data_IF_367101765547
#
_entry.id   IF_367101765547
#
_cell.length_a   1.000
_cell.length_b   1.000
_cell.length_c   1.000
_cell.angle_alpha   90.00
_cell.angle_beta   90.00
_cell.angle_gamma   90.00
#
_symmetry.space_group_name_H-M   'P 1'
#
loop_
_entity.id
_entity.type
_entity.pdbx_description
1 polymer ?
#
# COMPACT_ATOMS: atom_id res chain seq x y z
N UNK A 1 16.32 13.34 23.44
CA UNK A 1 16.93 12.41 25.22
C UNK A 1 16.32 10.81 25.35
N UNK A 2 15.39 10.18 25.31
CA UNK A 2 15.39 9.00 25.43
C UNK A 2 16.04 8.06 25.06
N UNK A 3 15.99 8.37 23.61
CA UNK A 3 17.03 7.40 22.27
C UNK A 3 18.20 7.93 22.72
N UNK A 4 18.86 8.71 23.11
CA UNK A 4 20.20 9.09 23.09
C UNK A 4 20.36 8.42 24.71
N UNK A 5 19.99 8.09 25.74
CA UNK A 5 20.03 7.57 26.80
C UNK A 5 20.22 5.98 26.77
N UNK A 6 19.71 5.41 25.77
CA UNK A 6 19.28 4.00 25.50
C UNK A 6 20.51 3.91 24.65
N UNK A 7 21.43 4.71 23.89
CA UNK A 7 22.30 4.60 22.60
C UNK A 7 23.66 4.24 23.96
N UNK A 8 23.83 5.33 24.42
CA UNK A 8 25.25 5.33 25.56
C UNK A 8 25.27 4.13 26.17
N UNK A 9 24.04 3.28 26.54
CA UNK A 9 24.61 2.27 27.33
C UNK A 9 25.72 1.61 26.17
N UNK A 10 25.19 1.42 25.05
CA UNK A 10 25.87 0.12 23.79
C UNK A 10 25.10 -0.88 23.68
N UNK A 11 24.22 -0.55 23.43
CA UNK A 11 23.22 -2.00 23.85
C UNK A 11 23.10 -2.59 22.73
N UNK A 12 23.19 -4.18 22.70
CA UNK A 12 22.86 -5.30 21.35
C UNK A 12 22.21 -5.29 20.66
N UNK A 13 21.01 -4.60 21.65
CA UNK A 13 19.26 -4.16 21.03
C UNK A 13 18.49 -3.31 21.72
N UNK A 14 17.92 -2.55 20.14
CA UNK A 14 17.07 -1.04 20.49
C UNK A 14 15.69 -1.66 20.63
N UNK A 15 15.22 -1.48 21.31
CA UNK A 15 13.23 -1.59 21.47
C UNK A 15 12.89 -0.03 21.55
N UNK A 16 12.21 -0.08 20.13
CA UNK A 16 10.61 1.57 20.25
C UNK A 16 9.58 1.00 20.04
N UNK A 17 9.16 1.23 21.18
CA UNK A 17 7.49 1.38 20.96
C UNK A 17 6.65 2.42 20.57
N UNK A 18 6.27 2.63 19.80
CA UNK A 18 5.81 3.73 19.08
C UNK A 18 5.69 4.84 19.41
N UNK A 19 7.46 5.23 18.58
CA UNK A 19 8.28 6.57 19.80
C UNK A 19 7.80 7.56 19.21
N UNK A 20 7.68 7.68 18.14
CA UNK A 20 6.64 9.04 16.78
C UNK A 20 5.12 9.17 17.08
N UNK A 21 4.25 8.85 17.68
CA UNK A 21 3.12 8.76 17.60
C UNK A 21 2.88 10.04 18.29
N UNK A 22 2.97 10.69 19.37
CA UNK A 22 2.79 12.40 19.80
C UNK A 22 3.60 13.22 18.93
N UNK A 23 4.17 12.84 17.70
CA UNK A 23 4.97 14.05 17.06
C UNK A 23 4.33 14.61 15.76
N UNK A 24 4.00 15.56 15.48
CA UNK A 24 3.50 16.13 13.84
C UNK A 24 4.22 15.74 13.16
N UNK A 25 3.58 15.58 12.07
CA UNK A 25 4.13 15.10 10.48
C UNK A 25 5.40 15.21 10.08
N UNK A 26 5.63 16.68 10.39
CA UNK A 26 7.06 17.40 9.74
C UNK A 26 8.22 16.75 10.68
N UNK A 27 7.97 16.97 12.28
CA UNK A 27 9.01 16.43 12.59
C UNK A 27 8.93 14.60 13.26
N UNK A 28 7.89 14.25 12.84
CA UNK A 28 7.62 12.50 12.54
C UNK A 28 8.46 11.68 11.59
N UNK A 29 8.45 12.78 10.18
CA UNK A 29 9.43 12.34 9.14
C UNK A 29 11.07 13.01 9.37
N UNK A 30 11.00 14.32 9.99
CA UNK A 30 12.93 14.13 10.92
C UNK A 30 13.15 13.18 11.52
N UNK A 31 12.34 13.03 12.64
CA UNK A 31 12.96 12.05 13.67
C UNK A 31 13.26 10.85 12.91
N UNK A 32 12.21 10.10 12.08
CA UNK A 32 12.60 8.77 11.23
C UNK A 32 13.87 8.46 10.44
N UNK A 33 14.02 9.73 10.08
CA UNK A 33 15.56 9.76 9.19
C UNK A 33 16.32 9.71 10.14
N UNK A 34 16.39 10.49 11.18
CA UNK A 34 17.77 10.33 12.23
C UNK A 34 17.72 9.16 12.99
N UNK A 35 16.61 8.10 13.58
CA UNK A 35 16.82 6.95 13.92
C UNK A 35 17.08 6.01 13.25
N UNK A 36 17.02 6.03 12.15
CA UNK A 36 17.03 5.22 10.74
C UNK A 36 18.84 5.59 10.53
N UNK A 37 19.09 6.78 10.43
CA UNK A 37 20.66 7.53 10.42
C UNK A 37 21.74 6.24 11.52
N UNK A 38 21.00 7.12 12.81
CA UNK A 38 21.76 6.29 13.96
C UNK A 38 21.59 4.77 13.96
N UNK A 39 20.72 3.93 13.85
CA UNK A 39 20.63 2.69 13.65
C UNK A 39 21.53 1.81 12.37
N UNK A 40 21.85 2.71 11.39
CA UNK A 40 23.01 2.12 10.58
C UNK A 40 24.20 2.61 10.75
N UNK A 41 23.74 3.73 11.37
CA UNK A 41 25.90 3.66 11.70
C UNK A 41 26.57 3.37 13.17
N UNK A 42 25.35 2.64 14.13
CA UNK A 42 25.61 1.80 14.96
C UNK A 42 25.72 0.80 15.07
N UNK A 43 25.05 -0.03 13.69
CA UNK A 43 25.08 -1.39 13.29
C UNK A 43 24.11 -2.10 14.31
N UNK A 44 23.30 -1.12 15.22
CA UNK A 44 22.77 -1.69 16.11
C UNK A 44 21.78 -2.85 15.95
N UNK A 45 21.06 -3.69 15.94
CA UNK A 45 20.14 -4.73 15.92
C UNK A 45 18.57 -3.58 16.84
N UNK A 46 17.73 -3.64 16.18
CA UNK A 46 16.57 -2.62 16.16
C UNK A 46 15.55 -3.42 16.25
N UNK A 47 14.24 -3.23 17.43
CA UNK A 47 12.70 -3.69 17.01
C UNK A 47 12.28 -2.48 16.86
N UNK A 48 11.07 -2.42 16.32
CA UNK A 48 10.83 -0.70 16.30
C UNK A 48 9.10 -1.63 16.21
N UNK A 49 8.18 -0.93 16.83
CA UNK A 49 6.49 -1.53 16.85
C UNK A 49 6.14 0.10 16.57
N UNK A 50 5.35 0.08 15.75
CA UNK A 50 4.44 1.03 14.91
C UNK A 50 3.38 0.56 14.56
N UNK A 51 1.85 1.74 14.62
CA UNK A 51 0.95 0.74 13.99
C UNK A 51 0.49 2.01 12.42
N UNK A 52 1.69 2.82 12.17
CA UNK A 52 1.69 3.49 11.10
C UNK A 52 2.93 2.95 10.05
N UNK A 53 2.13 2.06 8.90
CA UNK A 53 2.86 1.69 7.73
C UNK A 53 4.00 2.69 7.07
N UNK A 54 3.78 3.72 6.95
CA UNK A 54 5.07 4.61 6.85
C UNK A 54 6.07 4.31 7.49
N UNK A 55 5.84 4.43 8.48
CA UNK A 55 7.04 4.32 9.80
C UNK A 55 7.78 2.86 8.83
N UNK A 56 6.88 2.10 9.39
CA UNK A 56 7.42 0.64 9.20
C UNK A 56 7.85 0.07 8.03
N UNK A 57 7.76 1.03 6.68
CA UNK A 57 7.93 0.48 5.03
C UNK A 57 9.54 1.54 4.86
N UNK A 58 9.36 2.69 5.48
CA UNK A 58 10.43 3.47 5.62
C UNK A 58 12.00 2.92 6.30
N UNK A 59 11.56 2.35 7.74
CA UNK A 59 12.90 2.77 8.48
C UNK A 59 13.01 0.86 8.75
N UNK A 60 12.52 0.11 8.14
CA UNK A 60 12.79 -1.51 8.53
C UNK A 60 13.67 -2.47 7.31
N UNK A 61 14.37 -3.16 7.66
CA UNK A 61 15.38 -3.92 6.81
C UNK A 61 14.38 -5.26 6.65
N UNK A 62 13.39 -5.34 7.69
CA UNK A 62 12.23 -6.81 7.33
C UNK A 62 11.20 -6.08 8.50
N UNK A 63 9.84 -6.53 8.04
CA UNK A 63 8.48 -6.16 8.73
C UNK A 63 7.95 -7.06 8.91
N UNK A 64 7.12 -7.27 10.42
CA UNK A 64 6.56 -8.19 10.53
C UNK A 64 4.82 -7.82 10.34
N UNK A 65 4.01 -8.17 9.85
CA UNK A 65 2.94 -7.36 10.31
C UNK A 65 2.15 -8.79 10.98
N UNK A 66 1.18 -8.00 11.75
CA UNK A 66 0.69 -8.86 12.72
C UNK A 66 -1.00 -8.38 12.94
N UNK A 67 -2.42 -9.75 13.04
CA UNK A 67 -3.00 -9.65 13.01
C UNK A 67 -3.70 -10.57 14.00
N UNK A 68 -4.81 -10.00 15.15
CA UNK A 68 -5.14 -10.62 15.73
C UNK A 68 -4.19 -11.92 17.01
N UNK A 69 -2.85 -10.90 16.93
CA UNK A 69 -1.95 -11.58 17.60
C UNK A 69 -1.53 -12.47 16.80
N UNK A 70 -1.36 -12.75 15.55
CA UNK A 70 -0.76 -13.86 14.83
C UNK A 70 0.02 -13.72 13.54
N UNK A 71 0.80 -13.46 13.53
CA UNK A 71 1.50 -12.66 12.03
C UNK A 71 1.31 -13.30 11.16
N UNK A 72 0.80 -12.26 10.08
CA UNK A 72 -0.06 -12.51 9.27
C UNK A 72 1.02 -12.46 7.68
N UNK A 73 2.24 -11.65 7.92
CA UNK A 73 3.26 -11.68 7.16
C UNK A 73 4.59 -11.16 7.44
N UNK A 74 5.60 -11.55 6.68
CA UNK A 74 6.79 -10.91 7.12
C UNK A 74 7.36 -10.80 5.84
N UNK A 75 8.59 -9.85 5.92
CA UNK A 75 9.29 -9.26 4.41
C UNK A 75 10.10 -8.12 4.62
N UNK A 76 10.60 -8.12 3.72
CA UNK A 76 10.89 -6.92 3.15
C UNK A 76 9.88 -5.76 2.98
N UNK A 77 9.70 -4.53 3.21
CA UNK A 77 9.21 -3.48 2.78
C UNK A 77 8.78 -3.96 1.50
N UNK A 78 9.66 -4.09 0.48
CA UNK A 78 8.96 -4.08 -1.10
C UNK A 78 8.76 -5.38 -1.49
N UNK A 79 8.47 -6.72 -0.43
CA UNK A 79 7.78 -7.76 -0.79
C UNK A 79 6.40 -7.39 -0.26
N UNK A 80 6.37 -6.82 0.68
CA UNK A 80 5.12 -6.42 1.59
C UNK A 80 3.51 -5.84 0.92
N UNK A 81 4.74 -4.89 0.03
CA UNK A 81 3.66 -3.86 -0.70
C UNK A 81 3.41 -4.85 -1.90
N UNK A 82 4.51 -5.27 -2.67
CA UNK A 82 4.10 -5.76 -3.75
C UNK A 82 3.47 -7.64 -3.99
N UNK A 83 3.91 -8.20 -3.38
CA UNK A 83 3.16 -9.16 -3.11
C UNK A 83 2.56 -9.68 -1.17
N UNK A 84 1.74 -9.26 -1.18
CA UNK A 84 0.84 -9.00 -0.11
C UNK A 84 0.13 -10.84 0.02
N UNK A 85 0.33 -11.80 0.71
CA UNK A 85 -0.36 -13.08 1.12
C UNK A 85 -1.85 -12.85 1.33
N UNK A 86 -2.17 -11.98 1.41
CA UNK A 86 -3.68 -11.71 1.66
C UNK A 86 -4.35 -10.74 2.03
N UNK A 87 -6.07 -10.53 2.11
CA UNK A 87 -6.62 -8.84 1.36
C UNK A 87 -5.90 -8.26 3.09
N UNK A 88 -5.95 -8.87 3.92
CA UNK A 88 -5.64 -8.10 5.39
C UNK A 88 -4.36 -7.11 4.98
N UNK A 89 -3.51 -7.89 4.74
CA UNK A 89 -1.76 -7.20 4.43
C UNK A 89 -1.93 -6.02 3.06
N UNK A 90 -2.70 -6.66 1.79
CA UNK A 90 -2.83 -5.80 1.29
C UNK A 90 -3.48 -4.28 1.30
N UNK A 91 -4.55 -4.48 2.29
CA UNK A 91 -5.47 -3.49 2.84
C UNK A 91 -4.43 -2.60 3.57
N UNK A 92 -3.90 -2.90 4.86
CA UNK A 92 -2.68 -2.63 5.91
C UNK A 92 -1.25 -2.00 4.98
N UNK A 93 -0.95 -2.65 4.29
CA UNK A 93 0.16 -1.76 3.54
C UNK A 93 -0.45 -1.49 2.22
N UNK A 94 -0.54 -0.08 2.30
CA UNK A 94 -0.46 0.80 1.07
C UNK A 94 -1.90 0.76 0.56
N UNK A 95 -3.20 0.71 1.29
CA UNK A 95 -4.85 1.13 1.13
C UNK A 95 -5.30 0.21 -0.04
N UNK A 96 -4.92 -0.61 -0.66
CA UNK A 96 -4.76 -1.28 -1.61
C UNK A 96 -6.48 -1.52 -1.92
N UNK A 97 -7.09 -1.52 -3.35
CA UNK A 97 -8.33 -1.74 -3.54
C UNK A 97 -8.81 -3.23 -3.86
N UNK A 98 -9.02 -3.88 -3.36
CA UNK A 98 -9.25 -5.60 -3.39
C UNK A 98 -10.67 -5.81 -3.63
N UNK A 99 -10.46 -6.21 -5.06
CA UNK A 99 -11.59 -6.61 -5.96
C UNK A 99 -11.31 -7.77 -6.57
N UNK A 100 -12.65 -8.36 -6.71
CA UNK A 100 -12.69 -10.00 -7.34
C UNK A 100 -12.86 -9.64 -8.79
N UNK A 101 -11.69 -10.57 -9.11
CA UNK A 101 -11.56 -11.15 -10.19
C UNK A 101 -11.98 -12.60 -10.69
N UNK A 102 -12.70 -12.56 -11.80
CA UNK A 102 -13.06 -13.95 -12.53
C UNK A 102 -11.98 -14.48 -13.54
N UNK A 103 -11.47 -15.84 -13.31
CA UNK A 103 -10.28 -16.54 -14.35
C UNK A 103 -11.48 -17.13 -15.56
N UNK A 104 -11.44 -16.08 -17.05
CA UNK A 104 -12.00 -16.02 -18.00
C UNK A 104 -10.83 -17.55 -18.57
N UNK A 105 -9.84 -17.23 -18.87
CA UNK A 105 -9.01 -18.83 -19.19
C UNK A 105 -7.16 -18.86 -18.59
N UNK A 106 -6.74 -19.74 -18.71
CA UNK A 106 -5.29 -19.75 -18.03
C UNK A 106 -4.84 -21.02 -19.49
N UNK A 107 -3.60 -20.18 -19.58
CA UNK A 107 -2.46 -20.38 -20.62
C UNK A 107 -1.07 -20.85 -19.96
N UNK A 108 -0.68 -21.64 -19.52
CA UNK A 108 0.91 -22.23 -18.41
C UNK A 108 0.70 -21.24 -17.26
N UNK A 109 1.30 -20.30 -16.93
CA UNK A 109 1.58 -19.63 -15.83
C UNK A 109 0.71 -18.42 -16.27
N UNK A 110 0.20 -18.13 -17.60
CA UNK A 110 -0.67 -16.66 -18.00
C UNK A 110 -2.02 -17.26 -17.29
N UNK A 111 -2.61 -16.18 -16.58
CA UNK A 111 -3.84 -16.14 -16.30
C UNK A 111 -4.41 -14.63 -16.83
N UNK A 112 -5.78 -15.06 -17.63
CA UNK A 112 -6.42 -13.99 -17.96
C UNK A 112 -7.62 -13.97 -17.48
N UNK A 113 -7.73 -12.28 -16.22
CA UNK A 113 -8.78 -12.27 -15.43
C UNK A 113 -9.61 -11.44 -16.24
N UNK A 114 -11.30 -11.57 -15.60
CA UNK A 114 -12.24 -10.50 -15.81
C UNK A 114 -12.31 -9.42 -14.34
N UNK A 115 -12.26 -8.32 -14.36
CA UNK A 115 -12.63 -7.56 -13.30
C UNK A 115 -13.31 -6.38 -13.94
N UNK A 116 -14.79 -6.69 -13.34
CA UNK A 116 -15.83 -5.58 -14.15
C UNK A 116 -15.62 -6.10 -15.39
N UNK A 117 -15.57 -4.97 -16.55
CA UNK A 117 -15.66 -4.79 -17.83
C UNK A 117 -14.22 -4.84 -18.55
N UNK A 118 -13.20 -4.57 -17.34
CA UNK A 118 -11.90 -4.66 -18.09
C UNK A 118 -11.09 -6.51 -17.85
N UNK A 119 -10.26 -6.65 -18.77
CA UNK A 119 -9.77 -7.64 -19.00
C UNK A 119 -7.95 -7.64 -19.06
N UNK A 120 -7.56 -8.28 -17.95
CA UNK A 120 -6.04 -7.92 -17.53
C UNK A 120 -5.50 -9.60 -17.93
N UNK A 121 -4.25 -9.85 -18.29
CA UNK A 121 -3.27 -10.53 -18.25
C UNK A 121 -2.39 -11.06 -16.75
N UNK A 122 -2.18 -11.75 -16.34
CA UNK A 122 -1.18 -12.11 -14.67
C UNK A 122 -0.56 -13.25 -15.26
N UNK A 123 0.94 -12.95 -15.03
CA UNK A 123 1.36 -13.92 -14.56
C UNK A 123 1.75 -14.24 -13.50
N UNK A 124 1.03 -16.02 -12.71
CA UNK A 124 1.25 -16.16 -11.75
C UNK A 124 1.73 -17.72 -11.51
N UNK A 125 2.79 -17.92 -10.90
CA UNK A 125 3.49 -19.41 -10.60
C UNK A 125 2.82 -20.31 -9.64
N UNK A 126 1.68 -19.96 -9.01
CA UNK A 126 0.77 -20.84 -8.37
C UNK A 126 -0.62 -21.46 -9.36
N UNK A 127 -0.85 -22.59 -9.45
CA UNK A 127 -2.47 -22.78 -10.00
C UNK A 127 -3.45 -22.14 -9.04
N UNK A 128 -4.07 -21.88 -9.85
CA UNK A 128 -5.73 -21.29 -9.16
C UNK A 128 -6.85 -21.55 -9.45
N UNK A 129 -7.46 -22.00 -8.89
CA UNK A 129 -8.79 -22.78 -9.36
C UNK A 129 -10.01 -22.00 -9.51
N UNK A 130 -9.98 -20.80 -8.87
CA UNK A 130 -11.68 -20.53 -8.62
C UNK A 130 -11.67 -18.56 -8.14
N UNK A 131 -12.11 -18.37 -8.07
CA UNK A 131 -12.25 -16.30 -7.83
C UNK A 131 -11.17 -15.88 -7.11
N UNK A 132 -9.92 -14.84 -7.78
CA UNK A 132 -9.31 -14.32 -7.30
C UNK A 132 -9.23 -13.04 -7.01
N UNK A 133 -8.99 -12.77 -5.77
CA UNK A 133 -9.07 -11.17 -5.27
C UNK A 133 -7.46 -10.73 -5.28
N UNK A 134 -7.31 -9.67 -6.68
CA UNK A 134 -6.61 -8.65 -7.21
C UNK A 134 -6.45 -7.33 -6.23
N UNK A 135 -5.16 -7.15 -5.48
CA UNK A 135 -4.96 -5.67 -4.90
C UNK A 135 -4.61 -4.68 -6.07
N UNK A 136 -5.02 -3.65 -6.07
CA UNK A 136 -5.19 -2.93 -7.59
C UNK A 136 -4.49 -1.65 -6.21
N UNK A 137 -3.28 -0.99 -6.68
CA UNK A 137 -2.62 0.35 -5.38
C UNK A 137 -3.64 1.44 -5.84
N UNK A 138 -3.84 2.25 -5.49
CA UNK A 138 -4.71 3.66 -5.48
C UNK A 138 -3.59 4.40 -6.43
N UNK A 139 -2.72 4.10 -6.58
CA UNK A 139 -1.46 5.56 -7.06
C UNK A 139 -0.80 4.85 -8.41
N UNK A 140 -1.41 3.52 -8.25
CA UNK A 140 -1.34 2.94 -10.10
C UNK A 140 -2.30 2.79 -11.23
N UNK A 141 -3.63 3.43 -10.24
CA UNK A 141 -4.46 3.34 -11.24
C UNK A 141 -4.85 4.78 -11.82
N UNK A 142 -4.67 4.66 -13.50
CA UNK A 142 -4.92 5.73 -13.92
C UNK A 142 -6.77 6.34 -14.67
N UNK A 143 -7.08 7.30 -14.43
CA UNK A 143 -8.70 8.06 -14.51
C UNK A 143 -8.11 8.90 -16.01
N UNK A 144 -8.91 8.67 -16.93
CA UNK A 144 -9.41 9.34 -18.18
C UNK A 144 -10.66 9.21 -18.35
N UNK A 145 -10.69 10.97 -19.13
CA UNK A 145 -12.43 10.73 -19.65
C UNK A 145 -12.60 9.92 -21.11
N UNK A 146 -11.66 8.98 -21.61
CA UNK A 146 -11.63 8.60 -22.79
C UNK A 146 -11.16 7.14 -22.41
N UNK A 147 -12.26 5.89 -23.01
CA UNK A 147 -12.04 4.98 -22.66
C UNK A 147 -10.70 4.45 -23.66
N UNK A 148 -10.38 3.30 -22.88
CA UNK A 148 -8.80 2.20 -23.37
C UNK A 148 -9.55 1.01 -23.30
N UNK A 149 -8.80 -0.32 -24.02
CA UNK A 149 -9.16 -1.74 -23.97
C UNK A 149 -9.03 -1.84 -22.20
N UNK A 150 -8.36 -1.28 -21.24
CA UNK A 150 -8.32 -1.89 -20.64
C UNK A 150 -8.55 -0.67 -19.20
N UNK A 151 -9.53 -0.55 -19.79
CA UNK A 151 -10.76 0.81 -18.43
C UNK A 151 -12.15 -0.08 -18.12
N UNK A 152 -12.29 0.43 -17.20
CA UNK A 152 -13.52 0.17 -16.58
C UNK A 152 -14.35 1.67 -15.88
N UNK A 153 -15.49 1.32 -16.45
CA UNK A 153 -16.22 2.73 -16.89
C UNK A 153 -16.64 2.95 -15.17
N UNK A 154 -16.34 4.19 -14.78
CA UNK A 154 -16.75 4.14 -13.56
C UNK A 154 -17.41 5.81 -13.42
N UNK A 155 -18.26 6.44 -12.43
CA UNK A 155 -18.36 8.11 -12.11
C UNK A 155 -17.97 8.44 -10.78
N UNK A 156 -17.57 8.82 -10.37
CA UNK A 156 -16.42 10.44 -9.44
C UNK A 156 -17.88 10.93 -8.44
N UNK A 157 -17.39 9.45 -7.16
CA UNK A 157 -18.26 9.98 -6.00
C UNK A 157 -17.94 10.76 -5.30
N UNK A 158 -16.32 11.05 -4.93
CA UNK A 158 -15.55 12.34 -4.59
C UNK A 158 -14.34 12.46 -4.97
N UNK A 159 -14.01 13.69 -4.87
CA UNK A 159 -12.94 14.19 -5.40
C UNK A 159 -12.33 15.43 -3.94
N UNK A 160 -10.83 14.88 -3.91
CA UNK A 160 -10.79 15.74 -2.81
C UNK A 160 -8.95 16.22 -2.55
N UNK A 161 -8.72 17.48 -3.02
CA UNK A 161 -7.27 18.19 -2.88
C UNK A 161 -6.61 17.47 -1.44
N UNK A 162 -5.38 17.15 -1.82
CA UNK A 162 -4.75 16.83 -0.57
C UNK A 162 -3.24 17.32 -0.47
N UNK A 163 -3.18 18.98 -1.44
CA UNK A 163 -2.01 19.50 -1.75
C UNK A 163 -1.12 19.32 -2.51
N UNK A 164 -0.83 17.73 -2.88
CA UNK A 164 0.48 16.83 -3.82
C UNK A 164 -0.19 16.13 -4.65
N UNK A 165 -2.09 15.98 -3.92
CA UNK A 165 -2.60 14.59 -5.08
C UNK A 165 -3.93 15.03 -5.09
N UNK A 166 -4.51 14.44 -5.95
CA UNK A 166 -6.52 14.36 -5.34
C UNK A 166 -6.37 12.94 -4.98
N UNK A 167 -7.50 12.67 -4.52
CA UNK A 167 -7.93 11.84 -3.86
C UNK A 167 -8.98 11.60 -4.19
N UNK A 168 -9.80 10.45 -5.26
CA UNK A 168 -10.88 9.99 -5.33
C UNK A 168 -11.86 8.72 -5.39
N UNK A 169 -12.91 8.69 -5.26
CA UNK A 169 -13.68 7.25 -4.90
C UNK A 169 -14.54 7.46 -5.81
N UNK A 170 -14.53 6.28 -6.59
CA UNK A 170 -15.12 5.31 -8.04
C UNK A 170 -15.97 5.04 -7.56
N UNK A 171 -17.12 5.16 -7.97
CA UNK A 171 -18.26 3.94 -8.35
C UNK A 171 -17.88 3.04 -10.09
N UNK A 172 -17.92 1.82 -9.60
CA UNK A 172 -17.80 1.31 -11.18
C UNK A 172 -18.20 -0.13 -10.92
N UNK A 173 -18.11 -0.87 -12.09
CA UNK A 173 -18.72 -2.69 -12.21
C UNK A 173 -17.54 -3.64 -11.26
N UNK A 174 -16.66 -2.85 -10.79
CA UNK A 174 -16.00 -3.89 -10.05
C UNK A 174 -15.80 -3.36 -8.58
N UNK A 175 -16.83 -2.09 -8.31
CA UNK A 175 -17.21 -1.51 -6.94
C UNK A 175 -16.18 -0.64 -6.84
N UNK A 176 -16.40 -0.44 -5.69
CA UNK A 176 -15.56 1.03 -5.29
C UNK A 176 -14.55 1.00 -5.24
N UNK A 177 -13.52 2.39 -5.85
CA UNK A 177 -12.25 2.23 -6.35
C UNK A 177 -11.94 3.86 -5.48
N UNK A 178 -10.72 2.97 -4.63
CA UNK A 178 -10.02 4.56 -4.15
C UNK A 178 -8.49 4.75 -4.74
N UNK A 179 -8.81 6.20 -5.79
CA UNK A 179 -7.76 6.64 -6.72
C UNK A 179 -6.61 7.49 -6.15
N UNK A 180 -5.57 7.65 -6.05
CA UNK A 180 -4.68 8.69 -5.51
C UNK A 180 -4.03 9.41 -7.53
N UNK A 181 -4.24 10.26 -7.64
CA UNK A 181 -3.42 10.89 -8.81
C UNK A 181 -2.80 12.13 -8.46
N UNK A 182 -1.60 11.77 -9.24
CA UNK A 182 -1.10 13.09 -8.48
C UNK A 182 -0.48 14.44 -9.87
N UNK A 183 -1.27 14.19 -10.77
CA UNK A 183 -1.93 14.96 -11.75
C UNK A 183 -3.14 15.76 -11.03
N UNK A 184 -2.37 16.86 -10.71
CA UNK A 184 -3.58 18.28 -9.87
C UNK A 184 -4.04 18.99 -10.63
N UNK A 185 -3.45 19.19 -12.39
CA UNK A 185 -3.88 19.62 -13.48
C UNK A 185 -5.28 19.13 -13.87
N UNK A 186 -5.35 17.59 -14.37
CA UNK A 186 -6.41 17.34 -14.84
C UNK A 186 -7.31 16.89 -13.75
N UNK A 187 -8.17 17.64 -13.29
CA UNK A 187 -9.68 17.39 -12.35
C UNK A 187 -10.49 16.70 -12.53
N UNK A 188 -10.72 15.45 -12.08
CA UNK A 188 -12.33 15.20 -12.31
C UNK A 188 -13.51 15.61 -11.63
N UNK A 189 -14.85 16.18 -11.94
CA UNK A 189 -15.36 16.65 -10.44
C UNK A 189 -16.77 15.18 -10.13
N UNK A 190 -17.27 15.57 -9.05
CA UNK A 190 -17.93 14.80 -8.70
C UNK A 190 -19.05 14.40 -9.48
N UNK A 191 -19.60 13.31 -9.67
CA UNK A 191 -20.88 13.13 -10.86
C UNK A 191 -20.15 12.70 -12.59
N UNK A 192 -18.93 12.94 -12.47
CA UNK A 192 -18.11 12.65 -13.50
C UNK A 192 -17.81 11.46 -13.99
N UNK A 193 -18.36 11.21 -15.26
CA UNK A 193 -18.45 9.74 -15.83
C UNK A 193 -16.19 9.83 -16.97
N UNK A 194 -15.55 8.45 -15.71
CA UNK A 194 -14.49 7.90 -16.48
C UNK A 194 -14.14 6.97 -16.16
N UNK A 195 -12.94 6.52 -17.14
CA UNK A 195 -12.04 5.28 -17.42
C UNK A 195 -11.25 5.35 -16.58
#
# INVERSE_FOLDING_TARGET
VAVARAIVLEPKVLLFDEPLSNLDAKLRRQVREDIRDIQQKLGVTTIYVTHDQEEALAISDKVIVMNNAVIAQEGSPKDLYNYPRNKFVANFIGDANVVKAEIINKQENKYHLKIGEMKITVQIEKDINDSVSVALRPEKISIDRSKTDNSIHASVSNASFVGSSYQYILNSSAGKLYVISGDTNNIFKVGEEVY
#
